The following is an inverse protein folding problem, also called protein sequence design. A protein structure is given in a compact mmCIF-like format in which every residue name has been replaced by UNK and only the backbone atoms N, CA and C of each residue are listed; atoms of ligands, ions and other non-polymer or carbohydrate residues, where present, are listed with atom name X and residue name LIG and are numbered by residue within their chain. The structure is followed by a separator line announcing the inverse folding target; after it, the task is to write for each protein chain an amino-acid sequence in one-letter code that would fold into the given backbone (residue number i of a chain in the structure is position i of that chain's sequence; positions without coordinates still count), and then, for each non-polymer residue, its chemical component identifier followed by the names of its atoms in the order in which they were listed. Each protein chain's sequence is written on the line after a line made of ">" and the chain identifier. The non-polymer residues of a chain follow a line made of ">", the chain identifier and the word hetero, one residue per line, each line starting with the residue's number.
data_IF_268789450489
#
_entry.id   IF_268789450489
#
_cell.length_a   1.000
_cell.length_b   1.000
_cell.length_c   1.000
_cell.angle_alpha   90.00
_cell.angle_beta   90.00
_cell.angle_gamma   90.00
#
_symmetry.space_group_name_H-M   'P 1'
#
loop_
_entity.id
_entity.type
_entity.pdbx_description
1 polymer ?
#
# COMPACT_ATOMS: atom_id res chain seq x y z
N UNK A 1 -2.33 -5.43 29.77
CA UNK A 1 -1.59 -5.99 28.45
C UNK A 1 -1.93 -7.45 28.43
N UNK A 2 -3.58 -7.60 28.74
CA UNK A 2 -4.34 -9.12 28.24
C UNK A 2 -5.38 -8.87 27.23
N UNK A 3 -5.42 -8.08 26.60
CA UNK A 3 -6.94 -7.44 26.17
C UNK A 3 -6.64 -7.50 24.75
N UNK A 4 -5.26 -7.34 23.95
CA UNK A 4 -5.47 -7.34 22.88
C UNK A 4 -4.87 -8.45 21.60
N UNK A 5 -4.55 -9.38 22.65
CA UNK A 5 -4.37 -10.92 22.20
C UNK A 5 -5.29 -12.10 22.32
N UNK A 6 -6.40 -11.71 22.50
CA UNK A 6 -7.60 -12.26 22.39
C UNK A 6 -8.60 -11.93 20.85
N UNK A 7 -7.90 -10.76 20.16
CA UNK A 7 -8.85 -10.47 18.74
C UNK A 7 -7.94 -10.82 17.64
N UNK A 8 -7.18 -11.47 18.02
CA UNK A 8 -6.01 -12.17 16.94
C UNK A 8 -6.49 -13.44 16.70
N UNK A 9 -7.20 -14.52 17.37
CA UNK A 9 -7.52 -15.65 17.10
C UNK A 9 -8.70 -15.53 16.21
N UNK A 10 -9.30 -16.12 14.96
CA UNK A 10 -10.29 -16.58 14.31
C UNK A 10 -10.93 -15.03 13.58
N UNK A 11 -9.82 -14.79 12.76
CA UNK A 11 -10.54 -13.86 11.62
C UNK A 11 -10.81 -14.95 10.24
N UNK A 12 -11.80 -15.25 10.14
CA UNK A 12 -11.91 -16.23 8.97
C UNK A 12 -12.37 -15.25 8.21
N UNK A 13 -11.33 -15.08 7.04
CA UNK A 13 -11.55 -14.03 5.83
C UNK A 13 -12.97 -14.09 5.57
N UNK A 14 -13.52 -12.74 5.72
CA UNK A 14 -14.81 -12.03 5.45
C UNK A 14 -15.07 -11.85 4.44
N UNK A 15 -16.26 -12.80 3.67
CA UNK A 15 -16.51 -13.48 3.17
C UNK A 15 -17.49 -12.40 2.39
N UNK A 16 -16.51 -12.31 0.75
CA UNK A 16 -17.17 -10.99 -0.33
C UNK A 16 -17.93 -11.81 -1.25
N UNK A 17 -18.88 -10.93 -1.28
CA UNK A 17 -20.55 -11.01 -2.06
C UNK A 17 -19.83 -11.04 -3.35
N UNK A 18 -19.03 -9.61 -4.18
CA UNK A 18 -18.28 -9.67 -4.88
C UNK A 18 -17.52 -11.09 -5.68
N UNK A 19 -16.93 -11.34 -4.81
CA UNK A 19 -15.95 -12.71 -5.33
C UNK A 19 -16.70 -14.11 -5.86
N UNK A 20 -17.99 -13.96 -4.88
CA UNK A 20 -19.03 -15.00 -4.93
C UNK A 20 -19.92 -14.93 -6.69
N UNK A 21 -20.19 -13.36 -6.85
CA UNK A 21 -20.84 -13.22 -8.19
C UNK A 21 -20.07 -13.71 -9.42
N UNK A 22 -18.23 -13.20 -8.99
CA UNK A 22 -17.58 -13.32 -9.74
C UNK A 22 -17.26 -14.84 -10.43
N UNK A 23 -17.56 -15.79 -9.20
CA UNK A 23 -17.20 -17.37 -9.03
C UNK A 23 -18.05 -17.73 -9.95
N UNK A 24 -19.30 -17.36 -10.23
CA UNK A 24 -20.63 -17.77 -11.11
C UNK A 24 -20.53 -17.47 -12.25
N UNK A 25 -19.43 -16.21 -12.55
CA UNK A 25 -19.74 -15.52 -14.05
C UNK A 25 -18.65 -16.33 -14.71
N UNK A 26 -17.77 -17.10 -14.77
CA UNK A 26 -16.73 -17.83 -15.60
C UNK A 26 -15.36 -17.46 -15.47
N UNK A 27 -15.30 -16.25 -14.73
CA UNK A 27 -13.64 -15.62 -14.23
C UNK A 27 -13.18 -16.62 -13.47
N UNK A 28 -13.24 -17.65 -12.79
CA UNK A 28 -12.88 -18.10 -12.08
C UNK A 28 -11.65 -19.33 -12.73
N UNK A 29 -10.50 -19.56 -12.57
CA UNK A 29 -9.85 -20.22 -13.43
C UNK A 29 -8.95 -20.96 -12.04
N UNK A 30 -9.06 -22.29 -11.90
CA UNK A 30 -8.25 -23.18 -11.15
C UNK A 30 -6.98 -23.26 -12.29
N UNK A 31 -5.59 -23.09 -11.60
CA UNK A 31 -4.88 -23.46 -12.69
C UNK A 31 -4.01 -24.36 -11.43
N UNK A 32 -3.41 -25.53 -11.94
CA UNK A 32 -2.96 -27.09 -11.41
C UNK A 32 -2.07 -26.38 -9.76
N UNK A 33 -1.36 -25.36 -10.58
CA UNK A 33 -0.37 -25.33 -9.21
C UNK A 33 -0.66 -23.69 -8.65
N UNK A 34 -1.48 -23.14 -9.05
CA UNK A 34 -2.22 -22.03 -8.31
C UNK A 34 -2.23 -22.50 -6.80
N UNK A 35 -1.93 -21.65 -6.10
CA UNK A 35 -3.03 -22.18 -4.44
C UNK A 35 -3.28 -20.38 -4.39
N UNK A 36 -3.40 -19.39 -5.05
CA UNK A 36 -4.11 -18.39 -4.51
C UNK A 36 -5.10 -18.18 -5.88
N UNK A 37 -6.48 -18.06 -5.04
CA UNK A 37 -7.54 -17.81 -5.73
C UNK A 37 -7.16 -17.12 -7.43
N UNK A 38 -7.64 -16.76 -8.75
CA UNK A 38 -7.60 -16.19 -9.90
C UNK A 38 -8.72 -15.70 -10.32
N UNK A 39 -8.71 -14.33 -11.02
CA UNK A 39 -9.75 -13.88 -11.25
C UNK A 39 -9.51 -13.24 -12.74
N UNK A 40 -9.40 -14.03 -13.89
CA UNK A 40 -9.15 -13.48 -15.52
C UNK A 40 -10.16 -12.25 -15.54
N UNK A 41 -9.26 -10.87 -16.04
CA UNK A 41 -10.36 -10.58 -17.09
C UNK A 41 -10.25 -9.86 -18.19
N UNK A 42 -10.76 -9.03 -18.90
CA UNK A 42 -10.68 -9.20 -20.10
C UNK A 42 -9.70 -8.27 -20.73
N UNK A 43 -9.87 -7.11 -19.62
CA UNK A 43 -8.82 -5.92 -19.99
C UNK A 43 -8.59 -5.34 -18.49
N UNK A 44 -7.44 -4.61 -18.94
CA UNK A 44 -6.90 -3.45 -17.50
C UNK A 44 -7.95 -2.38 -16.73
N UNK A 45 -8.78 -1.57 -17.78
CA UNK A 45 -9.96 -1.06 -17.47
C UNK A 45 -11.36 -2.35 -16.44
N UNK A 46 -11.85 -2.83 -16.89
CA UNK A 46 -12.13 -4.16 -16.50
C UNK A 46 -11.26 -4.19 -14.63
N UNK A 47 -10.39 -4.86 -14.70
CA UNK A 47 -9.28 -4.86 -13.72
C UNK A 47 -9.72 -4.13 -12.52
N UNK A 48 -9.42 -2.66 -12.96
CA UNK A 48 -9.44 -1.64 -12.54
C UNK A 48 -10.91 -1.42 -11.69
N UNK A 49 -12.09 -1.60 -12.19
CA UNK A 49 -13.50 -1.73 -12.01
C UNK A 49 -13.93 -3.30 -10.79
N UNK A 50 -13.26 -3.59 -11.32
CA UNK A 50 -13.30 -5.16 -9.87
C UNK A 50 -12.60 -4.76 -9.03
N UNK A 51 -10.96 -4.57 -9.08
CA UNK A 51 -10.57 -3.96 -8.06
C UNK A 51 -11.61 -2.95 -6.91
N UNK A 52 -11.51 -2.10 -7.42
CA UNK A 52 -12.49 -0.59 -6.97
C UNK A 52 -13.99 -1.10 -6.23
N UNK A 53 -14.52 -2.05 -7.30
CA UNK A 53 -15.86 -3.02 -6.09
C UNK A 53 -14.96 -3.48 -5.15
N UNK A 54 -14.20 -4.64 -5.27
CA UNK A 54 -13.55 -5.10 -3.76
C UNK A 54 -13.05 -4.36 -2.60
N UNK A 55 -12.48 -3.00 -3.25
CA UNK A 55 -11.75 -2.64 -2.45
C UNK A 55 -13.05 -1.75 -1.25
N UNK A 56 -13.98 -0.93 -2.20
CA UNK A 56 -15.26 -0.44 -1.57
C UNK A 56 -16.16 -1.34 -1.02
N UNK A 57 -16.27 -2.66 -1.58
CA UNK A 57 -16.80 -3.61 -0.18
C UNK A 57 -15.61 -3.89 1.11
N UNK A 58 -14.98 -3.82 0.82
CA UNK A 58 -13.64 -4.07 1.71
C UNK A 58 -14.18 -3.03 2.80
N UNK A 59 -13.87 -1.79 2.64
CA UNK A 59 -14.22 -0.45 3.44
C UNK A 59 -15.00 -0.77 4.02
N UNK A 60 -16.68 -0.86 3.57
CA UNK A 60 -17.93 -1.17 4.27
C UNK A 60 -17.75 -1.77 5.25
N UNK A 61 -16.70 -3.16 5.06
CA UNK A 61 -16.81 -3.79 6.16
C UNK A 61 -15.81 -3.90 7.22
N UNK A 62 -15.15 -3.09 6.80
CA UNK A 62 -13.69 -2.93 7.73
C UNK A 62 -14.11 -0.81 7.65
N UNK A 63 -14.25 -0.20 8.71
CA UNK A 63 -14.83 1.26 8.51
C UNK A 63 -12.91 1.66 9.09
N UNK A 64 -12.70 1.14 10.26
CA UNK A 64 -11.26 1.37 11.26
C UNK A 64 -10.46 0.37 10.10
N UNK A 65 -10.12 -0.24 9.18
CA UNK A 65 -9.42 -1.48 8.50
C UNK A 65 -8.02 -0.16 8.31
N UNK A 66 -7.03 -1.34 8.14
CA UNK A 66 -5.76 -0.91 7.67
C UNK A 66 -5.10 -1.17 6.21
N UNK A 67 -5.35 -0.16 5.39
CA UNK A 67 -4.95 -0.56 4.44
C UNK A 67 -3.66 0.09 3.42
N UNK A 68 -3.33 -0.34 2.47
CA UNK A 68 -1.86 -0.03 1.14
C UNK A 68 -2.52 -0.33 -0.15
N UNK A 69 -2.18 1.12 -1.19
CA UNK A 69 -2.42 0.91 -1.93
C UNK A 69 -0.91 1.34 -2.71
N UNK A 70 -0.90 1.18 -4.06
CA UNK A 70 0.61 1.14 -4.89
C UNK A 70 0.78 2.42 -5.27
N UNK A 71 1.83 2.75 -5.31
CA UNK A 71 2.31 4.18 -6.08
C UNK A 71 2.29 3.71 -7.44
N UNK A 72 2.37 5.12 -8.89
CA UNK A 72 2.68 4.90 -10.07
C UNK A 72 1.90 4.75 -11.22
N UNK A 73 1.78 3.86 -11.82
CA UNK A 73 0.96 3.97 -13.47
C UNK A 73 0.15 2.48 -13.32
N UNK A 74 0.49 1.73 -12.44
CA UNK A 74 -0.40 0.34 -12.46
C UNK A 74 -1.73 0.30 -11.92
N UNK A 75 -1.98 1.26 -10.95
CA UNK A 75 -3.55 1.37 -10.38
C UNK A 75 -4.07 2.42 -10.62
N UNK A 76 -3.70 3.01 -12.37
CA UNK A 76 -4.31 4.15 -12.59
C UNK A 76 -5.86 3.78 -13.17
N UNK A 77 -6.45 2.42 -13.51
CA UNK A 77 -7.69 2.17 -14.18
C UNK A 77 -8.58 2.24 -12.76
N UNK A 78 -7.45 1.52 -11.85
CA UNK A 78 -8.34 1.46 -10.11
C UNK A 78 -8.56 3.01 -10.18
N UNK A 79 -8.03 3.93 -9.66
CA UNK A 79 -8.01 5.55 -9.31
C UNK A 79 -8.93 6.03 -10.28
N UNK A 80 -9.80 5.69 -11.66
CA UNK A 80 -10.10 6.55 -12.08
C UNK A 80 -11.55 5.47 -12.37
N UNK A 81 -11.46 4.40 -11.56
CA UNK A 81 -13.06 3.77 -10.99
C UNK A 81 -13.33 4.05 -9.77
N UNK A 82 -12.57 4.10 -8.94
CA UNK A 82 -12.57 4.73 -7.08
C UNK A 82 -13.59 6.86 -7.70
N UNK A 83 -12.87 6.88 -8.52
CA UNK A 83 -13.16 8.46 -8.78
C UNK A 83 -14.50 8.38 -9.65
N UNK A 84 -14.69 7.59 -10.64
CA UNK A 84 -16.22 7.52 -11.36
C UNK A 84 -17.06 7.01 -10.10
N UNK A 85 -17.13 6.07 -9.45
CA UNK A 85 -18.29 5.76 -8.46
C UNK A 85 -18.17 6.88 -7.50
N UNK A 86 -17.30 7.39 -6.87
CA UNK A 86 -17.59 8.25 -5.42
C UNK A 86 -18.01 9.36 -6.17
N UNK A 87 -17.79 9.86 -6.97
CA UNK A 87 -18.19 11.32 -7.55
C UNK A 87 -20.00 10.75 -7.98
N UNK A 88 -20.14 9.76 -8.45
CA UNK A 88 -21.68 9.55 -8.76
C UNK A 88 -22.06 8.75 -8.09
N UNK A 89 -22.13 8.20 -6.82
CA UNK A 89 -22.38 7.53 -5.98
C UNK A 89 -24.07 7.07 -5.89
N UNK A 90 -25.17 8.60 -6.07
CA UNK A 90 -26.29 8.34 -5.87
C UNK A 90 -26.93 8.17 -7.39
N UNK A 91 -26.02 8.15 -8.11
CA UNK A 91 -26.51 8.06 -9.77
C UNK A 91 -27.24 6.72 -9.75
N UNK A 92 -28.92 6.16 -10.70
CA UNK A 92 -29.47 4.94 -10.56
C UNK A 92 -28.72 3.86 -11.33
N UNK A 93 -27.57 4.09 -12.31
CA UNK A 93 -26.79 3.55 -13.17
C UNK A 93 -25.93 2.96 -11.96
N UNK A 94 -25.09 3.69 -11.04
CA UNK A 94 -24.24 2.96 -10.30
C UNK A 94 -24.55 1.74 -8.61
N UNK A 95 -25.52 2.75 -8.42
CA UNK A 95 -26.58 1.62 -7.52
C UNK A 95 -27.09 -0.16 -8.25
N UNK A 96 -27.31 0.31 -9.64
CA UNK A 96 -27.90 -0.68 -9.77
C UNK A 96 -26.72 -2.00 -10.06
N UNK A 97 -25.41 -1.27 -10.85
CA UNK A 97 -24.28 -1.72 -10.66
C UNK A 97 -23.69 -2.44 -9.33
N UNK A 98 -24.01 -1.65 -7.87
CA UNK A 98 -23.46 -2.29 -6.89
C UNK A 98 -24.13 -3.25 -6.55
N UNK A 99 -25.98 -3.58 -6.59
CA UNK A 99 -26.62 -3.82 -6.25
C UNK A 99 -26.17 -5.67 -7.35
N UNK A 100 -26.14 -5.50 -8.37
CA UNK A 100 -25.51 -6.91 -9.03
C UNK A 100 -24.36 -7.45 -8.62
N UNK A 101 -23.50 -6.99 -7.85
CA UNK A 101 -22.33 -7.38 -7.30
C UNK A 101 -22.51 -7.38 -5.88
N UNK A 102 -23.83 -7.21 -5.45
CA UNK A 102 -24.30 -7.74 -4.05
C UNK A 102 -23.69 -6.68 -3.05
N UNK A 103 -23.14 -5.52 -3.39
CA UNK A 103 -22.51 -4.68 -2.75
C UNK A 103 -23.50 -3.33 -1.77
N UNK A 104 -23.33 -3.11 -0.50
CA UNK A 104 -23.73 -2.26 0.03
C UNK A 104 -24.25 -1.04 -1.11
N UNK A 105 -25.50 0.16 -0.99
CA UNK A 105 -25.49 1.23 -1.41
C UNK A 105 -25.13 2.40 -0.59
N UNK A 106 -24.45 2.26 0.93
CA UNK A 106 -24.21 3.16 1.51
C UNK A 106 -22.44 3.24 0.74
N UNK A 107 -22.62 4.64 1.11
CA UNK A 107 -20.89 5.19 0.69
C UNK A 107 -19.97 4.57 1.68
N UNK A 108 -18.79 4.67 1.29
CA UNK A 108 -17.77 3.99 1.89
C UNK A 108 -16.99 5.21 2.33
N UNK A 109 -16.75 5.66 3.42
CA UNK A 109 -15.92 6.31 4.84
C UNK A 109 -14.90 5.65 4.42
N UNK A 110 -13.92 6.49 4.39
CA UNK A 110 -12.09 6.43 3.91
C UNK A 110 -11.78 6.97 5.42
N UNK A 111 -12.40 8.51 6.05
CA UNK A 111 -11.84 9.22 7.09
C UNK A 111 -11.11 8.22 8.55
N UNK A 112 -11.86 7.02 8.55
CA UNK A 112 -11.54 6.50 9.76
C UNK A 112 -10.43 4.98 8.88
N UNK A 113 -10.12 4.87 8.38
CA UNK A 113 -8.88 4.09 7.85
C UNK A 113 -7.55 4.62 7.79
N UNK A 114 -6.67 3.63 8.57
CA UNK A 114 -5.28 3.83 8.28
C UNK A 114 -4.42 3.72 7.16
N UNK A 115 -3.70 4.91 6.63
CA UNK A 115 -3.52 4.32 5.10
C UNK A 115 -1.94 4.10 5.60
N UNK A 116 -1.35 3.36 5.51
CA UNK A 116 0.47 2.68 4.94
C UNK A 116 0.85 2.57 3.79
N UNK A 117 2.05 3.26 3.42
CA UNK A 117 2.92 3.97 2.84
C UNK A 117 3.90 2.65 2.89
N UNK A 118 4.32 1.76 1.57
CA UNK A 118 4.97 0.01 1.30
C UNK A 118 5.88 0.58 1.22
N UNK A 119 6.42 1.41 0.47
CA UNK A 119 7.54 1.79 -0.51
C UNK A 119 7.71 3.09 -0.85
N UNK A 120 9.26 3.52 -0.90
CA UNK A 120 9.47 4.97 -1.57
C UNK A 120 10.85 5.04 -1.99
N UNK A 121 11.21 5.85 -2.99
CA UNK A 121 12.70 6.14 -3.25
C UNK A 121 13.42 6.72 -2.08
N UNK A 122 14.49 5.90 -1.12
CA UNK A 122 15.06 6.47 -0.70
C UNK A 122 16.48 7.51 -1.14
N UNK A 123 17.03 8.54 -0.78
CA UNK A 123 16.13 9.27 0.20
C UNK A 123 15.60 10.27 -0.20
N UNK A 124 14.56 10.42 -0.92
CA UNK A 124 13.38 10.80 -2.01
C UNK A 124 12.88 11.94 -0.75
N UNK A 125 13.06 13.50 -0.56
CA UNK A 125 12.05 14.31 0.31
C UNK A 125 10.59 14.09 -0.49
N UNK A 126 10.10 13.74 0.85
CA UNK A 126 8.64 13.77 0.91
C UNK A 126 7.47 14.83 0.08
N UNK A 127 8.06 15.95 -0.29
CA UNK A 127 7.11 16.89 -1.08
C UNK A 127 8.07 16.75 -2.21
N UNK A 128 9.09 16.22 -2.92
CA UNK A 128 9.08 15.95 -4.44
C UNK A 128 8.46 15.42 -5.04
N UNK A 129 8.25 15.72 -6.37
CA UNK A 129 6.85 15.85 -7.13
C UNK A 129 6.90 14.45 -7.62
N UNK A 130 7.92 13.46 -7.71
CA UNK A 130 8.31 12.34 -7.90
C UNK A 130 8.57 11.00 -6.47
N UNK A 131 8.33 11.58 -5.62
CA UNK A 131 7.91 10.81 -4.00
C UNK A 131 6.73 10.27 -3.93
N UNK A 132 6.58 9.41 -3.32
CA UNK A 132 5.16 8.37 -3.55
C UNK A 132 4.65 9.06 -2.25
N UNK A 133 5.16 9.57 -1.23
CA UNK A 133 4.11 10.34 -0.34
C UNK A 133 3.26 11.98 -1.40
N UNK A 134 4.09 12.52 -2.24
CA UNK A 134 3.58 12.87 -2.86
C UNK A 134 2.30 12.85 -4.00
N UNK A 135 2.70 11.29 -4.43
CA UNK A 135 1.24 10.79 -4.76
C UNK A 135 0.35 10.28 -4.30
N UNK A 136 0.86 9.15 -3.21
CA UNK A 136 -0.59 8.76 -1.95
C UNK A 136 -1.38 10.02 -2.02
N UNK A 137 -0.71 11.62 -1.34
CA UNK A 137 -1.06 12.65 -1.15
C UNK A 137 -2.11 12.55 -2.09
N UNK A 138 -2.28 13.11 -3.64
CA UNK A 138 -2.44 13.76 -4.44
C UNK A 138 -3.74 12.53 -4.87
N UNK A 139 -3.43 11.45 -4.85
CA UNK A 139 -4.22 10.50 -5.76
C UNK A 139 -5.03 9.43 -4.58
N UNK A 140 -4.65 9.46 -3.42
CA UNK A 140 -5.42 8.40 -3.01
C UNK A 140 -6.27 9.48 -1.38
N UNK A 141 -5.05 10.10 -0.55
CA UNK A 141 -5.40 10.72 0.46
C UNK A 141 -6.60 11.67 0.81
N UNK A 142 -6.55 12.64 -0.32
CA UNK A 142 -7.11 14.01 -0.32
C UNK A 142 -8.26 13.60 -1.63
N UNK A 143 -8.51 12.77 -2.42
CA UNK A 143 -9.06 12.44 -3.51
C UNK A 143 -10.24 11.70 -2.53
N UNK A 144 -10.09 10.74 -1.93
CA UNK A 144 -11.29 9.30 -1.17
C UNK A 144 -11.61 9.86 0.13
N UNK A 145 -10.73 11.00 0.89
CA UNK A 145 -11.03 11.53 1.93
C UNK A 145 -10.52 10.82 2.95
N UNK A 146 -9.13 9.83 3.44
CA UNK A 146 -8.73 9.74 4.65
C UNK A 146 -8.42 10.78 5.24
N UNK A 147 -8.34 11.09 6.30
CA UNK A 147 -7.52 11.17 7.19
C UNK A 147 -6.06 11.31 7.15
N UNK A 148 -5.01 12.28 6.84
CA UNK A 148 -3.70 12.50 7.17
C UNK A 148 -3.33 12.54 8.08
N UNK A 149 -3.67 12.57 9.45
CA UNK A 149 -3.31 12.38 10.55
C UNK A 149 -2.89 10.54 11.15
N UNK A 150 -4.50 9.92 10.11
CA UNK A 150 -4.34 8.12 10.52
C UNK A 150 -3.29 7.41 9.16
N UNK A 151 -2.34 8.19 8.41
CA UNK A 151 -1.16 7.70 7.64
C UNK A 151 0.00 7.90 7.71
N UNK A 152 0.32 6.56 7.75
CA UNK A 152 1.98 6.42 8.27
C UNK A 152 2.49 6.14 6.86
N UNK A 153 3.31 7.20 6.54
CA UNK A 153 4.26 7.59 5.37
C UNK A 153 5.64 7.53 5.86
N UNK A 154 6.72 7.34 4.84
CA UNK A 154 8.17 7.12 5.13
C UNK A 154 8.66 8.22 4.73
N UNK A 155 8.38 9.54 5.47
CA UNK A 155 9.10 11.13 5.29
C UNK A 155 10.44 10.78 6.00
N UNK A 156 10.89 10.91 5.12
CA UNK A 156 12.77 10.46 5.16
C UNK A 156 13.48 12.39 5.87
N UNK A 157 12.55 13.02 5.41
CA UNK A 157 12.90 14.61 5.73
C UNK A 157 12.89 14.54 7.19
N UNK A 158 12.61 13.74 7.90
CA UNK A 158 12.66 13.93 9.03
C UNK A 158 13.51 13.00 10.06
N UNK A 159 14.62 12.60 9.28
CA UNK A 159 15.79 11.48 9.99
C UNK A 159 16.80 12.43 9.89
N UNK A 160 17.27 12.61 11.25
CA UNK A 160 18.40 13.22 11.31
C UNK A 160 20.27 12.39 11.00
N UNK A 161 21.01 12.33 10.48
CA UNK A 161 22.10 11.89 9.63
C UNK A 161 23.06 12.33 10.96
N UNK A 162 24.62 11.03 10.99
CA UNK A 162 25.51 11.78 11.88
C UNK A 162 26.02 12.85 11.65
N UNK A 163 26.68 13.61 12.76
CA UNK A 163 27.37 14.91 13.19
C UNK A 163 26.71 15.93 12.45
N UNK A 164 25.30 15.80 11.88
CA UNK A 164 23.95 16.83 11.07
C UNK A 164 24.76 16.84 9.80
N UNK A 165 25.30 15.51 9.07
CA UNK A 165 25.98 15.72 7.92
C UNK A 165 24.57 15.36 6.90
N UNK A 166 24.74 15.41 5.45
CA UNK A 166 24.04 15.13 4.64
C UNK A 166 24.18 13.83 4.24
N UNK A 167 23.66 13.28 3.34
CA UNK A 167 23.77 12.25 3.07
C UNK A 167 24.89 11.68 1.53
N UNK A 168 24.73 13.26 1.15
CA UNK A 168 26.07 12.89 -0.07
C UNK A 168 27.48 12.84 0.43
N UNK A 169 27.35 13.77 1.29
CA UNK A 169 28.65 14.22 2.69
C UNK A 169 29.06 12.57 3.62
N UNK A 170 28.43 12.10 3.37
CA UNK A 170 28.50 10.85 4.28
C UNK A 170 28.40 9.73 2.89
N UNK A 171 28.10 9.79 2.19
CA UNK A 171 27.86 8.53 0.82
C UNK A 171 28.87 9.40 -0.57
N UNK A 172 29.70 10.09 -0.79
CA UNK A 172 30.18 11.17 -1.39
C UNK A 172 30.44 9.70 -3.24
N UNK A 173 30.67 8.71 -3.21
CA UNK A 173 30.93 7.91 -4.05
C UNK A 173 29.19 7.14 -4.87
N UNK A 174 28.11 7.97 -3.79
CA UNK A 174 26.78 7.03 -3.92
C UNK A 174 27.19 5.55 -4.11
N UNK A 175 27.82 4.81 -3.46
CA UNK A 175 28.43 3.36 -2.62
C UNK A 175 27.91 3.52 -1.09
N UNK A 176 27.19 2.42 -1.32
CA UNK A 176 26.77 1.85 0.39
C UNK A 176 26.95 0.35 0.31
N UNK A 177 28.62 0.48 1.02
CA UNK A 177 28.99 -0.95 2.02
C UNK A 177 27.94 -1.56 2.87
N UNK A 178 26.98 -2.13 2.39
CA UNK A 178 25.97 -3.10 3.07
C UNK A 178 26.86 -3.96 4.14
N UNK A 179 27.85 -4.64 3.91
CA UNK A 179 28.60 -5.10 4.77
C UNK A 179 28.97 -4.43 6.13
N UNK A 180 29.00 -3.16 6.65
CA UNK A 180 29.01 -2.26 7.47
C UNK A 180 28.09 -2.72 8.53
N UNK A 181 26.75 -3.22 8.27
CA UNK A 181 25.98 -3.76 8.98
C UNK A 181 26.85 -4.65 10.17
N UNK A 182 27.45 -5.45 9.68
CA UNK A 182 28.35 -6.52 10.44
C UNK A 182 29.68 -6.44 10.80
N UNK A 183 30.54 -5.96 9.92
CA UNK A 183 31.56 -6.17 9.90
C UNK A 183 32.42 -4.49 10.82
N UNK A 184 33.59 -4.70 11.51
CA UNK A 184 34.20 -3.38 11.78
C UNK A 184 34.34 -2.97 10.96
N UNK A 185 34.39 -0.80 10.95
CA UNK A 185 34.86 0.08 10.38
C UNK A 185 36.19 -0.19 10.79
N UNK A 186 37.10 0.52 9.42
CA UNK A 186 38.40 0.68 9.05
C UNK A 186 39.17 2.15 9.16
N UNK A 187 37.89 3.35 9.33
CA UNK A 187 37.95 4.19 9.15
C UNK A 187 37.13 4.97 10.01
N UNK A 188 37.06 6.19 10.25
CA UNK A 188 36.20 7.68 10.76
C UNK A 188 35.23 7.54 10.19
N UNK A 189 35.08 7.38 8.53
CA UNK A 189 34.40 7.30 7.56
C UNK A 189 33.56 6.26 7.38
N UNK A 190 34.05 5.12 7.66
CA UNK A 190 33.25 3.90 7.86
C UNK A 190 32.11 3.87 9.00
N UNK A 191 33.09 4.33 9.96
CA UNK A 191 32.41 4.60 11.37
C UNK A 191 30.64 5.10 11.13
N UNK A 192 31.18 6.60 10.56
CA UNK A 192 29.91 7.51 10.38
C UNK A 192 28.96 6.71 9.54
N UNK A 193 29.21 6.21 8.34
CA UNK A 193 28.82 4.94 7.21
C UNK A 193 27.65 4.24 7.74
N UNK A 194 28.26 3.30 8.50
CA UNK A 194 27.59 2.69 9.26
C UNK A 194 26.26 3.10 10.44
N UNK A 195 26.98 4.32 11.20
CA UNK A 195 25.84 4.72 11.57
C UNK A 195 24.72 5.15 10.93
N UNK A 196 24.74 5.76 9.59
CA UNK A 196 24.14 6.29 8.94
C UNK A 196 23.08 4.86 8.49
N UNK A 197 23.50 4.01 8.27
CA UNK A 197 23.13 2.68 7.77
C UNK A 197 22.10 1.93 8.48
N UNK A 198 22.85 2.31 10.25
CA UNK A 198 22.15 1.99 11.12
C UNK A 198 20.74 2.56 11.75
N UNK A 199 21.05 4.15 11.62
CA UNK A 199 19.65 4.88 11.45
C UNK A 199 18.61 4.48 10.61
N UNK A 200 19.06 4.18 9.29
CA UNK A 200 18.13 3.91 8.68
C UNK A 200 17.23 2.15 8.37
N UNK A 201 18.34 1.83 9.37
CA UNK A 201 17.53 0.40 9.93
C UNK A 201 16.84 0.19 11.38
N UNK A 202 17.26 0.87 11.98
CA UNK A 202 16.44 1.73 13.15
C UNK A 202 14.82 2.17 12.38
N UNK A 203 15.15 3.61 11.94
CA UNK A 203 14.01 3.49 10.94
C UNK A 203 12.95 2.52 10.52
N UNK A 204 13.23 1.81 9.36
CA UNK A 204 12.65 0.32 9.25
C UNK A 204 12.01 0.05 10.05
N UNK A 205 13.00 -0.71 11.19
CA UNK A 205 12.19 -1.43 12.30
C UNK A 205 11.50 -0.83 12.95
N UNK A 206 11.33 0.55 13.49
CA UNK A 206 9.92 1.55 13.96
C UNK A 206 8.80 1.14 12.97
N UNK A 207 9.09 1.65 11.54
CA UNK A 207 8.07 1.52 10.88
C UNK A 207 7.18 0.34 10.53
N UNK A 208 8.03 -0.91 10.60
CA UNK A 208 7.23 -2.31 10.90
C UNK A 208 6.81 -2.42 12.22
N UNK A 209 7.40 -2.13 13.16
CA UNK A 209 6.92 -1.89 14.72
C UNK A 209 5.29 -1.95 14.81
N UNK A 210 5.07 -0.68 14.25
CA UNK A 210 3.88 0.74 13.78
C UNK A 210 2.85 -0.11 12.78
N UNK A 211 3.45 -0.37 12.02
CA UNK A 211 2.29 -1.65 11.58
C UNK A 211 1.70 -2.83 12.05
N UNK A 212 2.58 -3.63 12.41
CA UNK A 212 2.75 -4.35 13.67
C UNK A 212 1.58 -4.21 14.69
N UNK A 213 1.31 -3.27 15.64
CA UNK A 213 0.91 -2.43 16.57
C UNK A 213 -0.60 -2.17 15.92
N UNK A 214 -0.56 -1.93 14.84
CA UNK A 214 -2.21 -1.43 14.02
C UNK A 214 -2.48 -3.05 13.69
N UNK A 215 -1.99 -4.21 13.81
CA UNK A 215 -2.26 -5.28 13.71
C UNK A 215 -2.21 -6.01 12.51
N UNK A 216 -1.06 -5.17 11.50
CA UNK A 216 -1.38 -5.78 10.11
C UNK A 216 -1.96 -4.81 9.43
N UNK A 217 -1.48 -5.03 7.84
CA UNK A 217 -2.25 -4.57 7.02
C UNK A 217 -3.88 -5.38 6.37
N UNK A 218 -4.97 -4.93 6.54
CA UNK A 218 -6.20 -5.84 6.11
C UNK A 218 -6.50 -5.90 4.61
N UNK A 219 -6.23 -4.60 3.85
CA UNK A 219 -6.22 -4.71 2.61
C UNK A 219 -5.07 -4.31 2.26
N UNK A 220 -4.57 -4.93 1.40
CA UNK A 220 -3.51 -4.85 0.42
C UNK A 220 -3.28 -4.88 -1.24
N UNK A 221 -2.87 -3.69 -2.27
CA UNK A 221 -2.70 -4.24 -3.57
C UNK A 221 -1.59 -4.04 -4.15
N UNK A 222 -1.67 -4.48 -4.32
CA UNK A 222 -0.09 -5.22 -4.93
C UNK A 222 -0.06 -4.60 -6.60
N UNK A 223 0.78 -4.46 -7.69
CA UNK A 223 1.13 -4.32 -8.54
C UNK A 223 2.21 -5.15 -8.99
N UNK A 224 2.36 -6.62 -9.87
CA UNK A 224 3.29 -6.86 -10.64
C UNK A 224 3.72 -6.80 -11.78
N UNK A 225 5.17 -6.33 -11.80
CA UNK A 225 5.59 -6.20 -13.44
C UNK A 225 6.10 -7.20 -13.48
N UNK A 226 6.13 -7.82 -14.45
CA UNK A 226 6.74 -9.38 -15.04
C UNK A 226 7.76 -8.65 -16.10
N UNK A 227 8.60 -8.15 -15.76
CA UNK A 227 10.06 -8.07 -16.68
C UNK A 227 9.98 -9.26 -17.86
N UNK A 228 9.93 -8.60 -19.18
CA UNK A 228 9.72 -9.09 -20.30
C UNK A 228 11.35 -9.51 -19.89
N UNK A 229 11.53 -10.88 -20.25
CA UNK A 229 12.79 -11.30 -20.18
C UNK A 229 13.50 -10.84 -21.78
N UNK A 230 14.96 -10.10 -21.72
CA UNK A 230 15.43 -9.49 -22.68
C UNK A 230 15.27 -10.35 -24.22
N UNK A 231 14.49 -10.20 -24.97
CA UNK A 231 14.76 -10.76 -26.11
C UNK A 231 16.29 -11.11 -26.36
N UNK A 232 17.32 -11.81 -26.49
CA UNK A 232 18.79 -11.98 -26.99
C UNK A 232 18.42 -11.98 -28.03
#
# INVERSE_FOLDING_TARGET
>A
MATNKAKMKNAQPQKSQLEEVLKDQWLFRQYEDEHIPVIEVDSFPELGRMVALRFIEWVQQNPEGVVSLPAGKTPEYFIRWMHHLLDNWGAPEKQTMLEQYGLSPERPDFSRLTFVQIDEFFPLPGDHPNSFIAYIKHYYLKPFGFDLERALLMDFDRLTWPEGLSMKDIFPDQFIDLSLRTRTPLSDAEAIQREAIFQLDAFAQEYEHKIRQLGGIGFFLGGHRTRRPHRF
#
